data_IF_337448569459
#
_entry.id   IF_337448569459
#
_cell.length_a   1.000
_cell.length_b   1.000
_cell.length_c   1.000
_cell.angle_alpha   90.00
_cell.angle_beta   90.00
_cell.angle_gamma   90.00
#
_symmetry.space_group_name_H-M   'P 1'
#
loop_
_entity.id
_entity.type
_entity.pdbx_description
1 polymer ?
#
# COMPACT_ATOMS: atom_id res chain seq x y z
N UNK A 1 20.54 11.25 7.65
CA UNK A 1 21.09 11.74 6.49
C UNK A 1 20.16 12.59 5.15
N UNK A 2 18.79 11.40 4.57
CA UNK A 2 18.24 12.22 3.95
C UNK A 2 16.94 12.86 4.01
N UNK A 3 16.51 12.68 5.30
CA UNK A 3 15.51 13.49 5.92
C UNK A 3 15.62 14.44 6.15
N UNK A 4 16.85 14.92 6.95
CA UNK A 4 17.62 16.38 7.47
C UNK A 4 17.77 16.76 6.06
N UNK A 5 18.18 16.06 4.60
CA UNK A 5 18.78 16.80 3.44
C UNK A 5 17.49 17.49 2.87
N UNK A 6 16.20 16.71 3.05
CA UNK A 6 14.56 17.01 3.07
C UNK A 6 14.39 18.06 3.26
N UNK A 7 14.43 18.38 4.84
CA UNK A 7 14.22 19.51 5.48
C UNK A 7 14.77 20.23 5.52
N UNK A 8 16.07 20.41 4.70
CA UNK A 8 16.97 21.45 4.39
C UNK A 8 17.04 22.21 3.43
N UNK A 9 16.32 21.10 2.36
CA UNK A 9 15.54 21.75 0.77
C UNK A 9 14.78 22.44 1.41
N UNK A 10 13.58 21.67 1.91
CA UNK A 10 11.78 22.03 2.43
C UNK A 10 12.37 23.80 2.54
N UNK A 11 13.56 23.54 3.74
CA UNK A 11 13.58 25.15 4.72
C UNK A 11 13.88 26.36 3.50
N UNK A 12 15.03 26.07 2.83
CA UNK A 12 15.75 26.79 1.36
C UNK A 12 14.03 27.07 0.53
N UNK A 13 13.67 26.22 0.34
CA UNK A 13 12.54 26.50 -0.91
C UNK A 13 11.52 27.69 -0.12
N UNK A 14 11.48 27.74 1.23
CA UNK A 14 10.19 29.25 1.83
C UNK A 14 10.97 30.26 1.44
N UNK A 15 12.00 30.56 1.19
CA UNK A 15 12.98 31.68 1.17
C UNK A 15 12.75 31.78 -0.66
N UNK A 16 12.32 30.85 -1.29
CA UNK A 16 12.26 31.18 -2.96
C UNK A 16 10.89 31.03 -3.16
N UNK A 17 10.05 30.26 -3.12
CA UNK A 17 8.62 29.90 -3.30
C UNK A 17 7.89 31.24 -2.76
N UNK A 18 7.03 32.07 -3.49
CA UNK A 18 6.06 32.56 -2.87
C UNK A 18 5.17 32.30 -2.32
N UNK A 19 4.36 32.32 -1.04
CA UNK A 19 3.25 31.88 -0.15
C UNK A 19 2.32 32.03 -1.09
N UNK A 20 1.81 31.09 -0.37
CA UNK A 20 0.19 30.87 -1.19
C UNK A 20 -0.69 30.17 -0.22
N UNK A 21 -2.01 30.04 -0.47
CA UNK A 21 -3.22 29.42 0.26
C UNK A 21 -4.30 29.74 -0.77
N UNK A 22 -5.06 28.65 -0.65
CA UNK A 22 -6.54 28.29 -0.75
C UNK A 22 -7.56 28.59 0.18
N UNK A 23 -8.45 28.91 -0.01
CA UNK A 23 -9.67 28.91 0.94
C UNK A 23 -10.31 27.64 1.36
N UNK A 24 -10.79 27.30 2.49
CA UNK A 24 -10.89 26.53 3.17
C UNK A 24 -12.11 26.37 4.09
N UNK A 25 -13.09 25.42 3.26
CA UNK A 25 -14.27 25.06 3.84
C UNK A 25 -14.33 23.62 4.46
N UNK A 26 -15.27 23.90 6.13
CA UNK A 26 -15.52 22.34 6.32
C UNK A 26 -16.65 22.21 5.89
N UNK A 27 -16.25 20.58 5.09
CA UNK A 27 -17.22 19.22 4.83
C UNK A 27 -16.76 18.38 5.57
N UNK A 28 -18.42 18.13 5.98
CA UNK A 28 -18.52 17.28 7.02
C UNK A 28 -17.36 16.77 8.08
N UNK A 29 -16.76 18.16 9.06
CA UNK A 29 -15.79 18.03 10.39
C UNK A 29 -14.39 18.05 9.55
N UNK A 30 -13.93 17.84 8.36
CA UNK A 30 -12.80 17.90 7.58
C UNK A 30 -12.21 19.42 6.98
N UNK A 31 -11.63 19.85 6.83
CA UNK A 31 -11.27 21.31 6.24
C UNK A 31 -10.85 20.80 4.46
N UNK A 32 -12.04 21.44 3.65
CA UNK A 32 -11.50 20.69 2.59
C UNK A 32 -11.17 22.28 1.63
N UNK A 33 -9.92 22.27 0.44
CA UNK A 33 -9.53 23.23 -0.27
C UNK A 33 -11.17 23.42 -1.45
N UNK A 34 -11.23 24.68 -1.36
CA UNK A 34 -12.20 25.65 -2.65
C UNK A 34 -11.47 25.64 -3.58
N UNK A 35 -11.65 25.06 -4.74
CA UNK A 35 -10.93 24.86 -6.20
C UNK A 35 -11.31 26.44 -6.60
N UNK A 36 -10.29 27.02 -7.30
CA UNK A 36 -10.31 28.40 -8.03
C UNK A 36 -9.68 29.69 -7.03
N UNK A 37 -9.73 29.67 -5.60
CA UNK A 37 -9.40 30.23 -4.65
C UNK A 37 -8.35 30.52 -4.27
N UNK A 38 -6.91 30.24 -5.05
CA UNK A 38 -5.60 30.26 -5.27
C UNK A 38 -5.52 31.68 -4.80
N UNK A 39 -4.86 32.45 -3.85
CA UNK A 39 -4.42 33.37 -3.47
C UNK A 39 -2.75 33.95 -2.93
N UNK A 40 -2.21 34.73 -3.06
CA UNK A 40 -1.10 34.53 -2.60
C UNK A 40 -0.62 35.68 -1.65
N UNK A 41 -0.06 35.20 -0.36
CA UNK A 41 0.05 35.31 1.34
C UNK A 41 1.09 36.36 1.29
N UNK A 42 1.38 36.65 2.40
CA UNK A 42 2.64 37.13 3.37
C UNK A 42 3.61 36.01 3.03
N UNK A 43 4.67 36.31 2.57
CA UNK A 43 5.55 35.27 3.11
C UNK A 43 6.19 35.27 4.52
N UNK A 44 6.45 34.27 5.19
CA UNK A 44 6.99 33.78 6.05
C UNK A 44 7.89 33.04 6.04
N UNK A 45 9.02 33.09 5.66
CA UNK A 45 10.28 32.15 5.87
C UNK A 45 10.46 31.25 7.00
N UNK A 46 11.13 30.09 7.24
CA UNK A 46 11.14 29.47 8.57
C UNK A 46 12.55 30.03 8.95
N UNK A 47 12.13 30.70 10.23
CA UNK A 47 13.62 31.24 11.11
C UNK A 47 14.09 29.95 11.57
N UNK A 48 15.77 30.26 12.22
CA UNK A 48 16.41 29.16 12.24
C UNK A 48 15.91 28.26 14.13
N UNK A 49 15.28 28.95 14.55
CA UNK A 49 14.32 27.94 15.43
C UNK A 49 13.02 27.17 14.92
N UNK A 50 12.44 27.65 13.49
CA UNK A 50 11.17 26.64 12.90
C UNK A 50 12.02 25.67 12.41
N UNK A 51 13.73 26.32 12.07
CA UNK A 51 14.10 24.72 11.42
C UNK A 51 14.45 23.54 12.87
N UNK A 52 14.67 23.76 13.62
CA UNK A 52 14.64 22.75 14.97
C UNK A 52 13.13 22.34 15.52
N UNK A 53 12.28 23.12 15.82
CA UNK A 53 10.76 22.88 16.16
C UNK A 53 10.18 22.13 14.99
N UNK A 54 10.88 22.24 13.06
CA UNK A 54 9.82 21.73 12.07
C UNK A 54 9.66 19.71 12.84
N UNK A 55 10.67 19.35 13.20
CA UNK A 55 11.16 18.16 13.35
C UNK A 55 9.56 17.76 14.29
N UNK A 56 9.68 18.32 15.51
CA UNK A 56 8.61 17.92 16.69
C UNK A 56 7.21 18.46 16.03
N UNK A 57 6.79 19.71 15.08
CA UNK A 57 5.77 19.94 14.55
C UNK A 57 5.05 18.58 13.51
N UNK A 58 6.08 18.56 12.88
CA UNK A 58 5.75 17.16 11.46
C UNK A 58 5.23 15.78 12.13
N UNK A 59 5.79 15.76 13.41
CA UNK A 59 5.45 14.18 14.19
C UNK A 59 3.71 14.73 14.42
N UNK A 60 3.69 16.02 15.38
CA UNK A 60 1.97 16.54 15.78
C UNK A 60 1.34 16.48 14.47
N UNK A 61 1.47 16.96 13.56
CA UNK A 61 0.88 17.72 12.57
C UNK A 61 0.59 15.78 11.76
N UNK A 62 1.17 14.65 11.69
CA UNK A 62 1.00 13.69 11.17
C UNK A 62 0.36 12.89 12.18
N UNK A 63 0.04 12.92 13.12
CA UNK A 63 0.06 12.29 14.50
C UNK A 63 -1.28 11.29 14.23
N UNK A 64 -2.48 11.89 13.98
CA UNK A 64 -3.11 11.06 13.04
C UNK A 64 -2.73 9.91 12.04
N UNK A 65 -2.18 10.29 11.74
CA UNK A 65 -1.65 9.22 9.97
C UNK A 65 -1.00 8.15 10.92
N UNK A 66 -0.05 8.47 11.63
CA UNK A 66 0.47 7.64 12.40
C UNK A 66 0.04 6.50 12.84
N UNK A 67 -0.89 7.09 13.93
CA UNK A 67 -1.77 6.41 14.94
C UNK A 67 -2.32 5.39 13.81
N UNK A 68 -3.17 5.85 12.86
CA UNK A 68 -3.90 5.16 11.83
C UNK A 68 -2.94 4.05 11.02
N UNK A 69 -2.15 4.37 10.35
CA UNK A 69 -1.15 3.09 10.09
C UNK A 69 -0.79 2.21 11.43
N UNK A 70 -0.28 2.63 12.67
CA UNK A 70 0.12 2.27 14.00
C UNK A 70 -0.88 0.60 14.10
N UNK A 71 -2.13 1.02 14.36
CA UNK A 71 -3.76 0.89 14.48
C UNK A 71 -3.75 -0.33 13.37
N UNK A 72 -3.55 0.09 12.60
CA UNK A 72 -3.84 -1.08 11.03
C UNK A 72 -2.97 -2.17 10.84
N UNK A 73 -1.72 -1.71 11.17
CA UNK A 73 -0.32 -2.89 11.33
C UNK A 73 -0.70 -3.90 12.43
N UNK A 74 -0.87 -3.25 13.70
CA UNK A 74 -1.17 -3.83 14.53
C UNK A 74 -1.94 -4.89 14.73
N UNK A 75 -3.47 -4.42 13.80
CA UNK A 75 -4.55 -5.47 14.11
C UNK A 75 -3.75 -6.72 12.73
N UNK A 76 -3.25 -6.17 11.81
CA UNK A 76 -2.91 -7.09 10.70
C UNK A 76 -2.04 -8.50 11.48
N UNK A 77 -1.07 -8.19 12.61
CA UNK A 77 0.14 -8.69 12.89
C UNK A 77 -0.66 -9.27 13.92
N UNK A 78 -1.90 -9.45 14.69
CA UNK A 78 -2.72 -10.36 15.20
C UNK A 78 -3.36 -11.34 14.65
N UNK A 79 -3.92 -11.00 13.35
CA UNK A 79 -4.30 -12.35 12.43
C UNK A 79 -2.94 -12.59 11.66
N UNK A 80 -2.07 -12.24 11.70
CA UNK A 80 -0.82 -13.19 11.35
C UNK A 80 -0.10 -14.07 12.16
N UNK A 81 -0.31 -14.30 13.51
CA UNK A 81 -0.12 -14.62 14.76
C UNK A 81 -1.06 -15.71 14.62
N UNK A 82 -2.20 -16.05 14.04
CA UNK A 82 -3.30 -16.56 14.31
C UNK A 82 -3.05 -18.47 13.50
N UNK A 83 -2.13 -18.07 12.73
CA UNK A 83 -2.13 -18.92 11.50
C UNK A 83 -3.17 -19.60 10.34
N UNK A 84 -4.57 -17.96 10.33
CA UNK A 84 -5.64 -18.65 9.32
C UNK A 84 -5.32 -18.10 8.26
N UNK A 85 -3.68 -17.49 7.36
CA UNK A 85 -3.36 -17.33 6.23
C UNK A 85 -3.12 -18.73 5.93
N UNK A 86 -2.10 -19.57 6.72
CA UNK A 86 -1.78 -20.67 6.32
C UNK A 86 -2.79 -22.10 6.41
N UNK A 87 -3.27 -21.79 7.41
CA UNK A 87 -4.76 -22.84 6.98
C UNK A 87 -5.62 -22.55 6.20
N UNK A 88 -5.70 -21.59 5.70
CA UNK A 88 -6.77 -21.40 4.70
C UNK A 88 -6.16 -21.21 2.95
N UNK A 89 -4.57 -21.45 2.75
CA UNK A 89 -4.11 -22.14 1.96
C UNK A 89 -4.39 -23.44 2.02
N UNK A 90 -3.85 -24.32 2.97
CA UNK A 90 -4.23 -25.91 2.88
C UNK A 90 -5.23 -26.16 2.55
N UNK A 91 -6.35 -25.53 3.40
CA UNK A 91 -7.87 -25.87 3.08
C UNK A 91 -8.26 -25.66 1.64
N UNK A 92 -7.93 -24.80 0.87
CA UNK A 92 -7.97 -24.08 -0.51
C UNK A 92 -7.14 -25.06 -1.62
N UNK A 93 -6.23 -25.85 -0.73
CA UNK A 93 -5.29 -26.71 -1.84
C UNK A 93 -6.34 -28.30 -1.67
N UNK A 94 -6.44 -28.10 -0.33
CA UNK A 94 -7.52 -30.03 -0.56
C UNK A 94 -8.79 -30.10 -1.52
N UNK A 95 -9.43 -28.96 -1.49
CA UNK A 95 -10.46 -28.70 -2.07
C UNK A 95 -9.93 -28.40 -3.84
N UNK A 96 -9.04 -27.91 -3.96
CA UNK A 96 -8.42 -27.86 -5.39
C UNK A 96 -7.61 -28.93 -6.07
N UNK A 97 -7.06 -30.22 -5.06
CA UNK A 97 -6.46 -30.92 -5.64
C UNK A 97 -6.52 -31.68 -6.65
N UNK A 98 -7.67 -31.98 -6.70
CA UNK A 98 -8.54 -33.00 -7.90
C UNK A 98 -8.67 -31.40 -8.92
N UNK A 99 -8.83 -30.88 -9.29
CA UNK A 99 -9.28 -29.91 -10.12
C UNK A 99 -8.14 -29.53 -11.14
N UNK A 100 -7.07 -29.84 -11.11
CA UNK A 100 -6.03 -29.65 -11.66
C UNK A 100 -5.08 -28.49 -11.15
N UNK A 101 -3.56 -28.95 -11.40
CA UNK A 101 -2.73 -27.93 -10.97
C UNK A 101 -3.24 -25.96 -11.17
N UNK A 102 -2.96 -25.88 -12.46
CA UNK A 102 -3.35 -24.55 -12.59
C UNK A 102 -4.54 -23.55 -11.72
N UNK A 103 -5.52 -24.93 -11.48
CA UNK A 103 -6.21 -24.25 -10.20
C UNK A 103 -5.72 -23.73 -8.82
N UNK A 104 -5.00 -24.78 -8.76
CA UNK A 104 -4.30 -24.09 -7.23
C UNK A 104 -3.44 -23.02 -7.52
N UNK A 105 -2.62 -23.02 -8.69
CA UNK A 105 -1.35 -21.68 -8.84
C UNK A 105 -2.93 -20.32 -8.84
N UNK A 106 -3.65 -20.97 -9.24
CA UNK A 106 -4.80 -19.26 -9.44
C UNK A 106 -5.11 -19.12 -8.06
N UNK A 107 -5.77 -20.13 -7.22
CA UNK A 107 -6.37 -19.37 -5.98
C UNK A 107 -5.10 -18.90 -5.30
N UNK A 108 -4.13 -19.47 -4.86
CA UNK A 108 -2.56 -18.80 -4.67
C UNK A 108 -2.30 -17.49 -4.87
N UNK A 109 -2.10 -17.03 -6.04
CA UNK A 109 -2.05 -15.84 -6.87
C UNK A 109 -3.43 -15.36 -6.17
N UNK A 110 -4.27 -15.40 -6.35
CA UNK A 110 -5.86 -14.64 -6.07
C UNK A 110 -5.47 -14.38 -4.31
N UNK A 111 -5.32 -15.23 -3.22
CA UNK A 111 -4.95 -15.18 -1.79
C UNK A 111 -3.65 -14.37 -1.92
N UNK A 112 -2.47 -14.06 -2.17
CA UNK A 112 -1.38 -13.43 -2.55
C UNK A 112 -1.94 -11.82 -2.99
N UNK A 113 -2.68 -12.02 -4.00
CA UNK A 113 -2.81 -10.54 -4.49
C UNK A 113 -3.84 -9.75 -3.46
N UNK A 114 -4.35 -10.57 -2.82
CA UNK A 114 -5.62 -10.11 -2.03
C UNK A 114 -5.01 -9.61 -0.50
N UNK A 115 -4.18 -10.13 0.12
CA UNK A 115 -3.11 -10.06 0.99
C UNK A 115 -2.19 -8.58 0.76
N UNK A 116 -1.56 -8.72 -0.48
CA UNK A 116 -0.85 -7.36 -0.68
C UNK A 116 -1.56 -6.31 -0.98
N UNK A 117 -3.23 -6.46 -1.40
CA UNK A 117 -3.89 -5.28 -1.53
C UNK A 117 -4.57 -4.94 -0.40
N UNK A 118 -4.91 -5.84 0.24
CA UNK A 118 -5.34 -5.48 1.65
C UNK A 118 -4.98 -5.13 2.67
N UNK A 119 -3.43 -5.80 3.02
CA UNK A 119 -2.54 -5.37 4.31
C UNK A 119 -1.63 -4.59 3.99
N UNK A 120 -1.41 -4.54 2.75
CA UNK A 120 0.16 -3.80 2.39
C UNK A 120 1.25 -4.02 3.41
N UNK A 121 1.41 -4.92 3.21
CA UNK A 121 2.46 -5.69 4.20
C UNK A 121 3.43 -6.78 3.06
N UNK A 122 3.83 -6.27 2.52
CA UNK A 122 4.85 -7.88 1.77
C UNK A 122 5.73 -8.56 2.23
N UNK A 123 6.73 -8.35 3.20
CA UNK A 123 7.67 -8.80 3.76
C UNK A 123 6.96 -10.34 4.62
N UNK A 124 5.89 -10.58 5.32
CA UNK A 124 5.36 -11.61 5.59
C UNK A 124 5.14 -13.00 4.42
N UNK A 125 4.41 -12.28 3.19
CA UNK A 125 4.22 -13.28 2.51
C UNK A 125 5.60 -13.62 1.35
N UNK A 126 6.74 -13.23 1.70
CA UNK A 126 8.22 -13.65 1.35
C UNK A 126 8.45 -14.75 1.72
N UNK A 127 7.89 -15.50 3.05
CA UNK A 127 7.71 -16.66 3.72
C UNK A 127 7.45 -17.28 3.02
N UNK A 128 6.37 -17.86 2.28
CA UNK A 128 5.43 -18.29 1.30
C UNK A 128 6.39 -18.27 0.51
N UNK A 129 7.29 -18.08 -0.04
CA UNK A 129 8.18 -18.27 -1.15
C UNK A 129 8.93 -19.69 -1.09
N UNK A 130 9.25 -20.09 -0.33
CA UNK A 130 9.76 -21.88 -0.39
C UNK A 130 9.38 -22.83 -0.60
N UNK A 131 7.43 -22.61 0.13
CA UNK A 131 6.86 -23.42 0.10
C UNK A 131 5.85 -23.81 -1.27
N UNK A 132 5.69 -22.64 -2.07
CA UNK A 132 5.38 -22.19 -3.51
C UNK A 132 6.34 -22.46 -4.28
N UNK A 133 7.88 -22.92 -4.22
CA UNK A 133 8.76 -23.40 -4.83
C UNK A 133 8.76 -24.91 -4.91
N UNK A 134 8.54 -25.09 -3.51
CA UNK A 134 8.35 -26.37 -3.50
C UNK A 134 7.02 -26.59 -4.28
N UNK A 135 5.56 -26.40 -4.24
CA UNK A 135 4.61 -26.76 -5.13
C UNK A 135 5.04 -26.57 -6.48
N UNK A 136 5.40 -25.69 -7.24
CA UNK A 136 5.73 -25.44 -8.20
C UNK A 136 6.92 -26.50 -8.74
N UNK A 137 7.56 -27.06 -8.32
CA UNK A 137 8.20 -28.19 -8.53
C UNK A 137 7.41 -29.56 -8.41
N UNK A 138 6.86 -29.78 -7.52
CA UNK A 138 5.77 -30.46 -7.55
C UNK A 138 5.01 -30.89 -8.52
N UNK A 139 4.08 -29.82 -9.55
CA UNK A 139 3.11 -29.56 -10.45
C UNK A 139 4.57 -29.27 -11.79
N UNK A 140 5.95 -29.64 -11.80
CA UNK A 140 6.19 -29.98 -12.93
C UNK A 140 7.11 -28.40 -13.22
N UNK A 141 6.78 -27.29 -12.67
CA UNK A 141 7.29 -25.96 -13.06
C UNK A 141 8.45 -25.85 -12.59
N UNK A 142 9.25 -24.81 -13.07
CA UNK A 142 10.37 -24.63 -12.58
C UNK A 142 10.57 -23.27 -11.18
N UNK A 143 11.59 -23.60 -10.86
CA UNK A 143 11.65 -22.84 -9.55
C UNK A 143 11.39 -21.20 -9.32
N UNK A 144 11.43 -20.35 -10.73
CA UNK A 144 10.48 -19.47 -10.82
C UNK A 144 9.74 -18.96 -10.62
N UNK A 145 8.89 -20.09 -11.24
CA UNK A 145 7.61 -20.01 -11.50
C UNK A 145 6.87 -19.81 -10.19
N UNK A 146 7.59 -20.91 -9.46
CA UNK A 146 7.22 -20.70 -7.98
C UNK A 146 7.75 -19.18 -7.09
N UNK A 147 8.28 -18.91 -7.20
CA UNK A 147 8.52 -17.58 -7.05
C UNK A 147 7.89 -16.17 -7.74
N UNK A 148 7.57 -15.95 -8.95
CA UNK A 148 6.93 -15.04 -9.51
C UNK A 148 5.99 -15.41 -8.92
N UNK A 149 5.02 -16.82 -8.41
CA UNK A 149 3.42 -16.82 -8.20
C UNK A 149 3.00 -16.37 -6.75
N UNK A 150 4.21 -15.75 -5.78
CA UNK A 150 3.95 -15.09 -4.61
C UNK A 150 4.40 -14.00 -4.65
N UNK A 151 5.28 -13.48 -5.63
CA UNK A 151 5.80 -11.89 -5.94
C UNK A 151 4.97 -11.22 -6.79
N UNK A 152 4.63 -11.57 -8.07
CA UNK A 152 4.16 -10.84 -8.70
C UNK A 152 2.41 -10.39 -8.42
N UNK A 153 1.78 -11.02 -7.99
CA UNK A 153 0.79 -11.01 -7.32
C UNK A 153 0.65 -9.93 -6.15
N UNK A 154 1.52 -10.57 -5.04
CA UNK A 154 1.35 -9.77 -3.83
C UNK A 154 1.79 -8.38 -4.48
N UNK A 155 3.44 -7.95 -4.97
CA UNK A 155 3.32 -6.61 -5.59
C UNK A 155 2.58 -5.95 -5.97
N UNK A 156 1.62 -6.59 -7.10
CA UNK A 156 0.26 -6.14 -7.90
C UNK A 156 -0.46 -5.47 -6.86
N UNK A 157 -0.90 -6.42 -5.97
CA UNK A 157 -1.96 -6.04 -4.87
C UNK A 157 -1.65 -5.22 -3.70
N UNK A 158 -0.12 -4.85 -3.73
CA UNK A 158 0.19 -3.87 -3.03
C UNK A 158 0.14 -2.14 -3.84
N UNK A 159 0.59 -2.26 -5.19
CA UNK A 159 0.56 -1.21 -5.70
C UNK A 159 -0.89 -0.64 -6.05
N UNK A 160 -1.85 -1.60 -6.36
CA UNK A 160 -3.38 -0.82 -6.86
C UNK A 160 -4.04 -1.46 -5.91
N UNK A 161 -3.82 -2.20 -4.71
CA UNK A 161 -4.67 -2.44 -3.81
C UNK A 161 -5.88 -1.20 -3.18
N UNK A 162 -7.09 -1.54 -3.48
CA UNK A 162 -7.54 -0.69 -2.14
C UNK A 162 -7.89 -0.41 -1.41
N UNK A 163 -7.37 -0.79 -0.35
CA UNK A 163 -7.43 -0.64 0.79
C UNK A 163 -5.92 -0.55 1.75
N UNK A 164 -4.47 -0.36 0.98
CA UNK A 164 -3.51 -0.55 1.53
C UNK A 164 -3.48 0.88 2.30
N UNK A 165 -3.00 0.62 3.29
CA UNK A 165 -2.54 1.96 4.57
C UNK A 165 -1.61 2.94 4.38
N UNK A 166 -0.50 1.84 3.49
CA UNK A 166 1.00 2.40 3.00
C UNK A 166 0.75 3.56 2.23
N UNK A 167 0.09 3.21 1.13
CA UNK A 167 -0.01 4.09 0.04
C UNK A 167 -1.98 4.97 0.09
N UNK A 168 -2.21 4.66 -0.36
CA UNK A 168 -3.95 4.93 -0.24
C UNK A 168 -4.51 5.85 0.78
N UNK A 169 -4.43 5.01 2.21
CA UNK A 169 -4.58 6.12 3.19
C UNK A 169 -3.65 7.21 3.43
N UNK A 170 -2.73 6.99 3.53
CA UNK A 170 -1.57 7.82 3.91
C UNK A 170 -1.70 9.12 2.43
N UNK A 171 -2.15 8.37 1.26
CA UNK A 171 -1.81 9.81 -0.02
C UNK A 171 -3.11 10.48 0.15
N UNK A 172 -4.67 9.76 0.71
CA UNK A 172 -5.31 10.65 1.18
C UNK A 172 -5.69 11.43 1.97
N UNK A 173 -4.58 10.90 2.90
CA UNK A 173 -5.00 11.65 4.19
C UNK A 173 -4.01 13.16 3.66
N UNK A 174 -2.69 12.97 3.17
CA UNK A 174 -2.08 14.09 2.90
C UNK A 174 -3.29 15.01 2.04
N UNK A 175 -3.75 14.83 1.16
CA UNK A 175 -4.63 15.24 0.11
C UNK A 175 -6.04 15.40 0.93
N UNK A 176 -5.76 15.48 2.18
CA UNK A 176 -7.44 16.00 2.87
C UNK A 176 -8.52 15.56 2.34
N UNK A 177 -8.44 13.95 1.31
CA UNK A 177 -9.72 13.38 0.92
C UNK A 177 -10.23 12.40 2.29
N UNK A 178 -11.76 12.14 1.74
CA UNK A 178 -11.97 11.18 3.02
C UNK A 178 -11.27 9.89 2.79
N UNK A 179 -11.38 9.00 4.07
CA UNK A 179 -10.13 7.91 4.04
C UNK A 179 -11.18 6.85 3.00
N UNK A 180 -10.24 6.24 1.88
CA UNK A 180 -10.89 5.22 1.29
C UNK A 180 -11.81 5.49 0.73
N UNK A 181 -11.86 7.07 0.39
CA UNK A 181 -12.71 7.56 -1.09
C UNK A 181 -12.35 6.90 -2.69
N UNK A 182 -13.16 7.06 -3.34
CA UNK A 182 -12.97 6.01 -4.65
C UNK A 182 -12.49 4.80 -4.51
N UNK A 183 -13.07 3.98 -3.48
CA UNK A 183 -13.02 2.73 -3.90
C UNK A 183 -13.24 1.66 -4.70
N UNK A 184 -14.42 2.12 -5.56
CA UNK A 184 -15.02 1.17 -6.89
C UNK A 184 -14.05 1.14 -7.84
N UNK A 185 -13.52 2.80 -8.27
CA UNK A 185 -12.30 2.69 -9.34
C UNK A 185 -11.02 1.88 -9.46
N UNK A 186 -10.79 2.57 -8.14
CA UNK A 186 -9.26 1.46 -7.32
C UNK A 186 -9.60 0.33 -7.66
N UNK A 187 -11.06 -0.45 -7.02
CA UNK A 187 -11.34 -2.10 -7.04
C UNK A 187 -11.05 -2.83 -8.41
N UNK A 188 -11.44 -1.88 -9.38
CA UNK A 188 -11.66 -2.12 -11.12
C UNK A 188 -10.10 -2.40 -11.72
N UNK A 189 -9.40 -1.03 -11.05
CA UNK A 189 -8.14 -1.43 -11.35
C UNK A 189 -7.37 -2.43 -11.04
N UNK A 190 -7.48 -2.51 -9.70
CA UNK A 190 -6.63 -3.88 -8.45
C UNK A 190 -6.70 -5.31 -9.41
N UNK A 191 -8.65 -5.23 -9.75
CA UNK A 191 -8.93 -6.72 -10.47
C UNK A 191 -8.31 -6.64 -11.75
N UNK A 192 -8.10 -5.93 -12.96
CA UNK A 192 -7.50 -6.01 -13.76
C UNK A 192 -5.86 -5.97 -13.76
N UNK A 193 -5.28 -5.29 -12.76
CA UNK A 193 -3.86 -5.45 -12.93
C UNK A 193 -3.76 -6.99 -12.12
N UNK A 194 -3.99 -7.07 -11.14
CA UNK A 194 -4.17 -8.77 -10.83
C UNK A 194 -4.49 -9.62 -11.94
N UNK A 195 -5.38 -9.79 -12.82
CA UNK A 195 -5.92 -10.55 -13.65
C UNK A 195 -4.34 -10.28 -15.02
N UNK A 196 -3.81 -9.04 -15.32
CA UNK A 196 -2.53 -9.04 -15.98
C UNK A 196 -1.56 -9.94 -15.20
N UNK A 197 -1.46 -9.47 -13.84
CA UNK A 197 0.00 -9.87 -13.18
C UNK A 197 -0.14 -11.68 -13.29
N UNK A 198 -1.43 -12.57 -13.24
CA UNK A 198 -1.88 -13.78 -13.02
C UNK A 198 -1.84 -14.50 -14.55
N UNK A 199 -1.86 -13.52 -15.65
CA UNK A 199 -2.13 -14.19 -17.19
C UNK A 199 -0.16 -13.97 -17.48
N UNK A 200 0.70 -12.98 -16.80
CA UNK A 200 2.11 -13.03 -16.82
C UNK A 200 3.00 -14.42 -16.31
N UNK A 201 2.05 -14.54 -15.01
CA UNK A 201 2.97 -15.43 -14.83
C UNK A 201 2.60 -17.19 -15.56
N UNK A 202 1.55 -17.26 -15.50
CA UNK A 202 0.92 -18.47 -16.89
C UNK A 202 1.28 -18.38 -18.09
N UNK A 203 1.90 -17.00 -18.77
CA UNK A 203 2.32 -17.17 -20.07
C UNK A 203 3.91 -17.75 -19.77
N UNK A 204 4.65 -17.16 -18.68
CA UNK A 204 5.77 -17.41 -18.52
C UNK A 204 5.86 -19.13 -18.04
N UNK A 205 4.99 -19.63 -17.50
CA UNK A 205 5.42 -20.81 -16.79
C UNK A 205 5.14 -21.94 -18.00
N UNK A 206 4.36 -21.66 -19.16
CA UNK A 206 4.11 -22.59 -20.40
C UNK A 206 5.22 -22.60 -21.31
#
# INVERSE_FOLDING_TARGET
TLLVLMICIAGIMTYIVPAGAFDRVDINGRSGVVPGTFHFIEQQPVDIFGWFTAIGQGFVDSAAIIAGVFIFVAGIGVYMETDIFIKAIFEAMKVLGDKGEQAVMIVLMIFFAVLGGFTGNITPELAFVPMTIGLASALGYDTMTGVIMVLFPTFTGFATGPLNPYTVYVAQSVAELPSFSGMLPRTICWVVMCAISMAFVFIYAA
#
